data_IF_408148473561
#
_entry.id   IF_408148473561
#
_cell.length_a   1.000
_cell.length_b   1.000
_cell.length_c   1.000
_cell.angle_alpha   90.00
_cell.angle_beta   90.00
_cell.angle_gamma   90.00
#
_symmetry.space_group_name_H-M   'P 1'
#
loop_
_entity.id
_entity.type
_entity.pdbx_description
1 polymer ?
#
# COMPACT_ATOMS: atom_id res chain seq x y z
N UNK A 1 7.66 -28.85 4.97
CA UNK A 1 7.42 -27.88 4.19
C UNK A 1 6.67 -26.61 5.66
N UNK A 2 8.05 -25.96 6.59
CA UNK A 2 7.52 -25.12 7.01
C UNK A 2 7.29 -23.74 6.22
N UNK A 3 6.20 -23.81 5.70
CA UNK A 3 6.91 -22.44 4.90
C UNK A 3 5.85 -20.79 4.86
N UNK A 4 5.00 -20.87 5.83
CA UNK A 4 4.97 -19.57 6.52
C UNK A 4 4.71 -19.42 7.86
N UNK A 5 5.45 -18.38 8.15
CA UNK A 5 5.65 -17.74 9.47
C UNK A 5 4.59 -16.67 10.01
N UNK A 6 4.01 -16.69 11.43
CA UNK A 6 2.76 -16.03 11.82
C UNK A 6 3.15 -14.62 11.21
N UNK A 7 3.89 -13.84 10.99
CA UNK A 7 4.62 -12.91 10.31
C UNK A 7 3.74 -12.45 8.94
N UNK A 8 4.27 -13.45 8.06
CA UNK A 8 3.60 -13.97 6.62
C UNK A 8 2.14 -13.98 6.65
N UNK A 9 1.61 -14.62 7.31
CA UNK A 9 0.55 -15.30 7.23
C UNK A 9 -0.52 -13.83 8.08
N UNK A 10 0.10 -13.07 8.70
CA UNK A 10 -0.95 -11.42 9.30
C UNK A 10 -0.40 -10.89 8.02
N UNK A 11 0.52 -10.51 7.23
CA UNK A 11 0.63 -9.87 6.29
C UNK A 11 -0.25 -10.73 4.94
N UNK A 12 -0.54 -11.54 4.52
CA UNK A 12 -0.93 -12.09 3.60
C UNK A 12 -2.90 -11.84 4.17
N UNK A 13 -3.32 -11.69 5.31
CA UNK A 13 -4.43 -11.66 5.58
C UNK A 13 -4.04 -10.31 5.26
N UNK A 14 -4.19 -9.15 5.88
CA UNK A 14 -3.76 -7.68 6.13
C UNK A 14 -4.31 -7.08 4.13
N UNK A 15 -3.18 -7.83 3.19
CA UNK A 15 -3.34 -7.78 1.64
C UNK A 15 -5.14 -8.30 1.41
N UNK A 16 -5.15 -9.42 1.75
CA UNK A 16 -6.55 -10.11 1.20
C UNK A 16 -7.69 -9.28 1.98
N UNK A 17 -7.91 -9.07 2.90
CA UNK A 17 -8.68 -8.10 3.57
C UNK A 17 -8.95 -6.70 2.62
N UNK A 18 -7.27 -6.02 2.65
CA UNK A 18 -7.58 -4.64 1.79
C UNK A 18 -7.95 -5.11 0.48
N UNK A 19 -7.62 -5.96 -0.18
CA UNK A 19 -8.43 -6.24 -1.56
C UNK A 19 -9.93 -6.64 -1.49
N UNK A 20 -10.57 -7.68 -0.64
CA UNK A 20 -11.31 -7.74 -0.58
C UNK A 20 -12.12 -6.05 -0.47
N UNK A 21 -11.98 -5.96 0.60
CA UNK A 21 -12.88 -4.06 0.82
C UNK A 21 -12.81 -3.45 -0.45
N UNK A 22 -11.98 -3.14 -1.31
CA UNK A 22 -12.11 -2.81 -2.56
C UNK A 22 -12.76 -3.21 -3.73
N UNK A 23 -12.94 -4.19 -3.76
CA UNK A 23 -13.80 -5.17 -4.56
C UNK A 23 -15.09 -5.10 -3.85
N UNK A 24 -15.52 -5.21 -3.00
CA UNK A 24 -16.59 -4.77 -2.50
C UNK A 24 -17.27 -3.50 -2.34
N UNK A 25 -16.66 -2.70 -2.18
CA UNK A 25 -16.98 -0.81 -1.71
C UNK A 25 -16.50 -0.48 -3.07
N UNK A 26 -16.30 -0.81 -4.25
CA UNK A 26 -15.15 0.01 -5.42
C UNK A 26 -15.58 -1.03 -6.52
N UNK A 27 -16.90 -1.37 -6.96
CA UNK A 27 -16.55 -2.23 -8.30
C UNK A 27 -16.21 -1.56 -9.20
N UNK A 28 -15.26 -2.02 -9.99
CA UNK A 28 -14.50 -2.13 -11.36
C UNK A 28 -15.60 -2.28 -12.42
N UNK A 29 -16.07 -1.03 -13.63
CA UNK A 29 -17.01 -1.28 -14.18
C UNK A 29 -16.35 -2.38 -15.46
N UNK A 30 -15.66 -2.93 -15.62
CA UNK A 30 -15.00 -3.65 -16.56
C UNK A 30 -13.75 -4.14 -15.87
N UNK A 31 -14.82 -5.86 -15.43
CA UNK A 31 -13.84 -6.45 -14.74
C UNK A 31 -13.59 -7.12 -15.82
N UNK A 32 -11.70 -7.65 -15.58
CA UNK A 32 -11.09 -8.79 -16.57
C UNK A 32 -9.90 -9.38 -15.41
N UNK A 33 -9.18 -10.23 -16.09
CA UNK A 33 -8.31 -10.72 -14.98
C UNK A 33 -7.19 -9.80 -15.24
N UNK A 34 -6.94 -9.30 -16.07
CA UNK A 34 -5.80 -8.55 -16.00
C UNK A 34 -5.92 -7.30 -14.93
N UNK A 35 -7.22 -6.68 -15.03
CA UNK A 35 -7.75 -5.98 -14.24
C UNK A 35 -7.41 -6.28 -12.12
N UNK A 36 -7.83 -7.46 -12.43
CA UNK A 36 -7.64 -8.16 -11.25
C UNK A 36 -6.58 -8.71 -10.40
N UNK A 37 -5.55 -9.11 -11.51
CA UNK A 37 -3.85 -9.21 -11.28
C UNK A 37 -3.31 -7.83 -11.17
N UNK A 38 -3.58 -6.50 -11.61
CA UNK A 38 -3.44 -5.27 -11.42
C UNK A 38 -3.59 -4.94 -9.83
N UNK A 39 -4.74 -5.26 -9.73
CA UNK A 39 -5.51 -4.61 -8.28
C UNK A 39 -4.77 -5.25 -7.13
N UNK A 40 -4.94 -6.85 -7.55
CA UNK A 40 -4.17 -7.64 -6.44
C UNK A 40 -2.65 -7.50 -6.29
N UNK A 41 -2.01 -7.26 -7.35
CA UNK A 41 -0.42 -6.41 -7.04
C UNK A 41 -0.33 -5.14 -5.88
N UNK A 42 -1.20 -4.37 -7.01
CA UNK A 42 -1.30 -2.79 -5.88
C UNK A 42 -1.17 -2.93 -4.31
N UNK A 43 -2.55 -4.42 -3.88
CA UNK A 43 -2.34 -4.28 -2.46
C UNK A 43 -1.49 -4.90 -2.07
N UNK A 44 -0.28 -5.83 -2.61
CA UNK A 44 0.44 -6.24 -1.71
C UNK A 44 1.75 -5.29 -1.75
N UNK A 45 1.53 -4.35 -3.12
CA UNK A 45 2.67 -3.29 -2.97
C UNK A 45 2.42 -2.40 -1.51
N UNK A 46 0.98 -1.92 -1.78
CA UNK A 46 0.26 -0.69 -0.87
C UNK A 46 0.92 -1.48 0.68
N UNK A 47 0.46 -3.07 0.96
CA UNK A 47 0.45 -3.18 2.48
C UNK A 47 1.54 -3.66 2.51
N UNK A 48 2.53 -3.78 2.23
CA UNK A 48 4.10 -4.01 2.52
C UNK A 48 4.66 -2.35 2.41
N UNK A 49 4.45 -1.23 1.44
CA UNK A 49 4.70 0.02 1.75
C UNK A 49 4.14 0.62 3.71
N UNK A 50 3.02 -0.03 3.96
CA UNK A 50 2.73 0.89 5.22
C UNK A 50 2.60 -0.01 6.56
N UNK A 51 2.70 -1.36 6.23
CA UNK A 51 2.55 -2.32 7.65
C UNK A 51 4.22 -3.08 7.31
N UNK A 52 5.02 -3.28 6.28
CA UNK A 52 6.02 -4.11 6.29
C UNK A 52 7.19 -4.16 7.43
N UNK A 53 7.35 -3.14 7.42
CA UNK A 53 8.40 -2.42 9.02
C UNK A 53 7.43 -3.25 10.45
N UNK A 54 6.45 -3.02 10.32
CA UNK A 54 5.74 -3.57 11.43
C UNK A 54 5.53 -4.59 11.89
N UNK A 55 5.23 -5.13 10.65
CA UNK A 55 5.21 -6.80 10.60
C UNK A 55 6.46 -7.67 10.62
N UNK A 56 7.70 -7.04 9.45
CA UNK A 56 8.78 -7.87 9.83
C UNK A 56 9.77 -7.32 10.49
N UNK A 57 9.74 -6.64 11.37
CA UNK A 57 10.68 -5.55 11.34
C UNK A 57 12.24 -5.64 10.96
N UNK A 58 11.72 -5.18 9.89
CA UNK A 58 13.32 -5.00 9.14
C UNK A 58 13.22 -3.66 8.25
N UNK A 59 13.42 -2.51 9.72
CA UNK A 59 13.33 -1.42 8.90
C UNK A 59 14.36 -0.75 7.68
N UNK A 60 15.36 -1.45 7.59
CA UNK A 60 16.47 -1.03 6.46
C UNK A 60 15.78 -1.55 5.56
N UNK A 61 15.07 -2.44 5.16
CA UNK A 61 15.03 -3.00 3.63
C UNK A 61 13.30 -2.20 3.38
N UNK A 62 12.58 -1.95 4.40
CA UNK A 62 11.60 -1.39 4.33
C UNK A 62 11.81 0.63 4.01
N UNK A 63 12.87 0.88 4.37
CA UNK A 63 12.81 1.86 4.24
C UNK A 63 13.70 2.14 2.84
N UNK A 64 14.51 1.57 2.42
CA UNK A 64 14.95 1.03 0.74
C UNK A 64 13.57 0.75 -0.10
N UNK A 65 12.37 0.01 0.60
CA UNK A 65 11.56 0.03 -0.68
C UNK A 65 10.38 1.30 -0.55
N UNK A 66 10.41 2.31 0.80
CA UNK A 66 9.76 3.28 0.63
C UNK A 66 10.14 4.31 -0.31
N UNK A 67 11.59 4.19 -0.24
CA UNK A 67 12.42 5.01 -1.32
C UNK A 67 12.29 4.95 -2.69
N UNK A 68 12.31 4.08 -3.41
CA UNK A 68 12.00 3.06 -4.47
C UNK A 68 10.43 3.81 -4.95
N UNK A 69 9.60 2.88 -4.04
CA UNK A 69 8.28 4.06 -4.29
C UNK A 69 8.08 4.84 -4.67
N UNK A 70 8.20 6.03 -3.68
CA UNK A 70 8.58 7.35 -4.18
C UNK A 70 9.29 7.82 -4.94
N UNK A 71 10.32 7.54 -5.10
CA UNK A 71 11.50 7.71 -6.42
C UNK A 71 10.40 7.76 -8.10
N UNK A 72 9.86 6.49 -7.41
CA UNK A 72 8.87 5.70 -9.09
C UNK A 72 7.67 6.68 -9.24
N UNK A 73 7.20 7.14 -7.91
CA UNK A 73 5.99 8.06 -8.02
C UNK A 73 6.21 9.77 -8.42
N UNK A 74 7.63 9.91 -8.13
CA UNK A 74 8.35 11.65 -8.35
C UNK A 74 8.12 11.06 -10.04
N UNK A 75 8.57 10.39 -10.31
CA UNK A 75 8.81 10.48 -12.08
C UNK A 75 7.59 10.43 -12.57
N UNK A 76 6.49 10.10 -12.41
CA UNK A 76 4.94 9.74 -12.63
C UNK A 76 4.19 11.12 -11.74
N UNK A 77 4.59 12.02 -11.80
CA UNK A 77 3.74 13.13 -11.31
C UNK A 77 3.03 12.86 -10.09
N UNK A 78 3.81 12.69 -9.07
CA UNK A 78 3.25 12.04 -7.40
C UNK A 78 1.88 10.79 -7.77
N UNK A 79 1.87 10.01 -8.66
CA UNK A 79 1.03 8.96 -8.91
C UNK A 79 1.71 7.67 -8.82
N UNK A 80 0.48 6.55 -8.46
CA UNK A 80 1.52 5.17 -8.39
C UNK A 80 0.61 4.73 -10.13
N UNK A 81 1.87 4.43 -10.40
CA UNK A 81 1.43 4.23 -12.57
C UNK A 81 0.46 2.92 -12.59
N UNK A 82 0.78 1.74 -11.24
CA UNK A 82 -0.09 0.62 -10.75
C UNK A 82 -2.09 1.17 -11.02
N UNK A 83 -1.74 1.94 -9.91
CA UNK A 83 -3.34 2.79 -9.96
C UNK A 83 -3.82 3.54 -11.13
N UNK A 84 -3.00 4.10 -11.57
CA UNK A 84 -3.33 4.82 -13.22
C UNK A 84 -3.76 4.08 -14.15
N UNK A 85 -3.51 3.03 -14.16
CA UNK A 85 -3.53 1.54 -15.26
C UNK A 85 -5.01 0.84 -14.81
N UNK A 86 -4.58 1.11 -13.23
CA UNK A 86 -6.23 0.29 -12.61
C UNK A 86 -7.28 1.25 -12.92
N UNK A 87 -7.29 2.47 -12.87
CA UNK A 87 -8.42 3.39 -12.94
C UNK A 87 -8.52 3.59 -14.56
N UNK A 88 -7.50 3.57 -15.38
CA UNK A 88 -7.73 4.04 -16.62
C UNK A 88 -8.86 2.11 -17.34
N UNK A 89 -8.26 1.33 -16.85
CA UNK A 89 -9.21 0.33 -16.96
C UNK A 89 -10.29 0.09 -16.31
N UNK A 90 -10.79 0.56 -15.58
CA UNK A 90 -12.16 0.55 -14.48
C UNK A 90 -12.81 1.75 -14.79
N UNK A 91 -12.42 2.99 -15.56
CA UNK A 91 -12.83 3.74 -15.78
C UNK A 91 -13.27 5.24 -14.52
N UNK A 92 -11.87 4.89 -13.67
CA UNK A 92 -12.24 5.57 -12.88
C UNK A 92 -11.57 7.08 -13.22
N UNK A 93 -11.66 8.43 -12.38
CA UNK A 93 -11.09 9.43 -12.43
C UNK A 93 -9.49 8.89 -12.51
N UNK A 94 -8.54 9.35 -12.97
CA UNK A 94 -7.15 8.86 -13.18
C UNK A 94 -6.25 9.99 -12.31
N UNK A 95 -7.13 10.94 -11.11
CA UNK A 95 -6.40 11.75 -9.91
C UNK A 95 -7.26 10.84 -8.71
N UNK A 96 -7.73 10.21 -8.98
CA UNK A 96 -8.05 9.34 -7.54
C UNK A 96 -7.21 8.20 -7.30
N UNK A 97 -6.73 8.24 -5.78
CA UNK A 97 -6.55 7.52 -5.30
C UNK A 97 -6.60 5.73 -5.19
N UNK A 98 -5.49 4.64 -5.48
CA UNK A 98 -6.20 3.54 -5.01
C UNK A 98 -6.92 3.18 -4.35
N UNK A 99 -8.32 2.39 -3.75
CA UNK A 99 -9.33 2.73 -3.18
C UNK A 99 -8.68 1.28 -2.25
N UNK A 100 -7.50 1.43 -1.41
CA UNK A 100 -6.79 0.42 -0.29
C UNK A 100 -7.41 0.55 1.03
N UNK A 101 -7.11 -0.27 2.16
CA UNK A 101 -7.19 -0.10 3.83
C UNK A 101 -7.47 1.27 4.03
N UNK A 102 -5.71 1.96 3.85
CA UNK A 102 -5.51 2.96 3.50
C UNK A 102 -5.63 4.10 3.52
N UNK A 103 -6.48 4.06 1.94
CA UNK A 103 -7.61 5.29 1.72
C UNK A 103 -8.84 5.00 2.21
N UNK A 104 -9.80 4.22 2.76
CA UNK A 104 -10.32 3.59 3.31
C UNK A 104 -10.57 4.52 4.61
N UNK A 105 -9.42 4.24 5.95
CA UNK A 105 -9.40 4.41 6.57
C UNK A 105 -8.64 5.96 6.78
N UNK A 106 -8.19 6.33 5.98
CA UNK A 106 -8.21 8.51 5.62
C UNK A 106 -9.36 8.80 5.60
N UNK A 107 -9.96 8.38 4.73
CA UNK A 107 -11.64 8.73 3.60
C UNK A 107 -12.45 9.01 5.31
N UNK A 108 -12.77 7.93 5.61
CA UNK A 108 -13.51 7.66 6.59
C UNK A 108 -13.19 8.52 8.47
N UNK A 109 -11.75 7.74 8.55
CA UNK A 109 -11.30 7.92 10.25
C UNK A 109 -10.80 9.27 10.27
N UNK A 110 -9.49 9.62 8.88
CA UNK A 110 -8.85 10.66 9.37
C UNK A 110 -9.28 11.34 8.15
N UNK A 111 -10.06 11.92 8.10
CA UNK A 111 -10.64 12.96 7.07
C UNK A 111 -9.69 14.44 7.05
N UNK A 112 -9.40 14.87 7.73
CA UNK A 112 -8.48 16.38 8.29
C UNK A 112 -7.23 16.18 7.88
N UNK A 113 -6.58 14.93 8.11
CA UNK A 113 -5.23 14.32 8.15
C UNK A 113 -5.12 14.27 6.57
N UNK A 114 -3.92 14.92 5.41
CA UNK A 114 -3.38 14.73 4.33
C UNK A 114 -2.90 12.96 4.22
N UNK A 115 -3.58 12.44 2.86
CA UNK A 115 -2.63 10.86 3.13
C UNK A 115 -1.50 10.81 3.34
N UNK A 116 -0.74 11.43 3.10
CA UNK A 116 0.65 10.83 2.80
C UNK A 116 1.13 11.33 4.18
N UNK A 117 0.41 12.21 5.49
CA UNK A 117 1.04 12.34 7.02
C UNK A 117 1.41 10.74 7.60
N UNK A 118 0.40 9.68 7.23
CA UNK A 118 1.09 8.98 7.89
C UNK A 118 2.04 8.26 7.24
N UNK A 119 2.54 8.38 6.13
CA UNK A 119 3.42 8.02 5.63
C UNK A 119 4.53 8.88 6.04
N UNK A 120 4.44 10.02 6.11
CA UNK A 120 5.86 10.53 6.68
C UNK A 120 5.76 9.76 8.32
N UNK A 121 4.99 9.59 9.16
CA UNK A 121 5.39 9.37 10.56
C UNK A 121 5.96 7.55 10.19
N UNK A 122 5.55 7.00 8.91
CA UNK A 122 6.32 5.51 9.47
C UNK A 122 7.59 5.69 8.53
N UNK A 123 7.90 6.58 7.82
CA UNK A 123 9.54 6.43 7.66
C UNK A 123 10.40 7.28 9.10
N UNK A 124 9.49 8.23 9.75
CA UNK A 124 10.24 8.53 11.22
C UNK A 124 10.39 7.71 11.98
N UNK A 125 9.30 6.91 12.00
CA UNK A 125 9.40 5.38 12.88
C UNK A 125 10.25 4.66 12.73
N UNK A 126 10.37 4.20 11.51
CA UNK A 126 11.58 3.03 10.97
C UNK A 126 13.30 4.08 11.37
N UNK A 127 13.15 5.39 10.83
CA UNK A 127 14.57 5.79 11.16
C UNK A 127 14.95 5.58 12.98
N UNK A 128 13.94 5.66 13.49
CA UNK A 128 13.83 5.93 14.87
C UNK A 128 14.15 4.55 15.47
N UNK A 129 13.69 3.33 15.01
CA UNK A 129 13.72 2.27 15.45
C UNK A 129 15.12 1.80 14.67
N UNK A 130 15.58 2.29 13.57
CA UNK A 130 17.14 2.24 13.05
C UNK A 130 18.02 2.26 14.35
N UNK A 131 17.99 3.72 14.69
CA UNK A 131 18.62 4.40 15.76
C UNK A 131 18.99 3.61 16.84
N UNK A 132 17.66 3.10 17.61
CA UNK A 132 17.69 2.46 18.48
C UNK A 132 18.43 1.12 18.58
N UNK A 133 18.19 0.22 17.56
CA UNK A 133 18.25 -1.24 17.28
C UNK A 133 20.05 -1.40 16.75
N UNK A 134 20.59 -0.42 16.37
CA UNK A 134 21.69 0.04 16.14
C UNK A 134 22.88 0.47 17.09
N UNK A 135 22.20 0.95 18.04
CA UNK A 135 22.88 1.36 19.39
C UNK A 135 22.92 0.19 19.83
#
# INVERSE_FOLDING_TARGET
MKFLTSKMNIFILIVIISFTLDNVLFQCSIPSPMTFINNFVHHIISMYLWFGSIIFGKYIYHLLFLCVVLIFQYYHKWKCPITLEYNKQCGFNLKENHKDIIYWINKNIFTHFPYYTFLKLLFVYDIYKLLIHYK
#
